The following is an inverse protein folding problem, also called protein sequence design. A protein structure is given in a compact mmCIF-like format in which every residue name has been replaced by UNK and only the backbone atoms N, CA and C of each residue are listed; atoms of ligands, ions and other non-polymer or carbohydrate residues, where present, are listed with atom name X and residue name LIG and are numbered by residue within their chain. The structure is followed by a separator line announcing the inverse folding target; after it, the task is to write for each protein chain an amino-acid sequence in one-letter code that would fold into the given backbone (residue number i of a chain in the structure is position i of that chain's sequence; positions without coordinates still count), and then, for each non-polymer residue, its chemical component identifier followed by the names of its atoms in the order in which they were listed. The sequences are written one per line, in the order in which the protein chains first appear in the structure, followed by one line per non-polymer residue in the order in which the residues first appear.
data_IF_866206895857
#
_entry.id   IF_866206895857
#
_cell.length_a   1.000
_cell.length_b   1.000
_cell.length_c   1.000
_cell.angle_alpha   90.00
_cell.angle_beta   90.00
_cell.angle_gamma   90.00
#
_symmetry.space_group_name_H-M   'P 1'
#
loop_
_entity.id
_entity.type
_entity.pdbx_description
1 polymer ?
#
# COMPACT_ATOMS: atom_id res chain seq x y z
N UNK A 1 10.64 15.67 -14.65
CA UNK A 1 10.44 14.83 -13.49
C UNK A 1 12.16 14.32 -13.48
N UNK A 2 12.61 14.75 -11.67
CA UNK A 2 13.91 14.53 -11.48
C UNK A 2 13.93 13.11 -10.54
N UNK A 3 15.08 12.32 -10.79
CA UNK A 3 15.42 11.02 -9.99
C UNK A 3 16.60 11.02 -9.33
N UNK A 4 16.92 10.69 -8.06
CA UNK A 4 17.58 10.31 -7.39
C UNK A 4 17.77 9.72 -6.80
N UNK A 5 19.37 8.41 -6.37
CA UNK A 5 19.00 7.21 -5.61
C UNK A 5 19.90 7.42 -4.37
N UNK A 6 19.41 7.40 -3.46
CA UNK A 6 20.12 7.91 -2.13
C UNK A 6 20.06 6.32 -1.55
N UNK A 7 21.39 5.42 -1.66
CA UNK A 7 21.55 4.02 -0.97
C UNK A 7 20.45 3.04 -1.59
N UNK A 8 19.16 2.93 -0.76
CA UNK A 8 18.28 2.43 -0.72
C UNK A 8 16.95 3.05 -0.94
N UNK A 9 16.97 3.81 -1.27
CA UNK A 9 15.68 4.84 -1.33
C UNK A 9 15.97 5.49 -3.02
N UNK A 10 14.82 5.57 -3.67
CA UNK A 10 14.63 6.07 -5.46
C UNK A 10 13.74 7.42 -4.84
N UNK A 11 13.79 8.96 -5.33
CA UNK A 11 13.48 9.90 -5.32
C UNK A 11 12.82 10.22 -6.53
N UNK A 12 11.61 10.77 -6.52
CA UNK A 12 11.12 11.41 -7.48
C UNK A 12 10.81 12.81 -6.72
N UNK A 13 11.23 14.22 -7.88
CA UNK A 13 11.02 15.79 -7.71
C UNK A 13 10.30 15.62 -8.92
N UNK A 14 8.98 15.96 -8.97
CA UNK A 14 7.97 16.44 -9.78
C UNK A 14 8.57 17.68 -10.62
N UNK A 15 9.12 18.36 -11.83
CA UNK A 15 9.15 19.43 -12.07
C UNK A 15 8.37 20.52 -13.04
N UNK A 16 6.99 19.53 -13.11
CA UNK A 16 5.76 20.13 -13.61
C UNK A 16 4.89 20.23 -12.92
N UNK A 17 3.56 20.51 -13.60
CA UNK A 17 2.15 20.38 -12.81
C UNK A 17 1.62 19.03 -13.76
N UNK A 18 1.91 18.93 -14.57
CA UNK A 18 1.30 17.09 -15.07
C UNK A 18 2.36 16.23 -14.17
N UNK A 19 3.47 15.96 -14.19
CA UNK A 19 3.87 15.35 -13.58
C UNK A 19 3.67 15.46 -11.80
N UNK A 20 3.21 16.54 -11.40
CA UNK A 20 3.01 16.27 -9.83
C UNK A 20 1.24 15.37 -9.86
N UNK A 21 0.86 15.77 -10.75
CA UNK A 21 -0.46 15.06 -10.96
C UNK A 21 -0.49 13.29 -11.18
N UNK A 22 0.21 13.29 -12.05
CA UNK A 22 1.08 11.81 -12.09
C UNK A 22 1.85 11.03 -10.70
N UNK A 23 2.26 11.41 -10.41
CA UNK A 23 2.76 11.22 -9.10
C UNK A 23 1.59 10.81 -7.80
N UNK A 24 1.15 11.99 -7.87
CA UNK A 24 -0.29 11.56 -6.63
C UNK A 24 -0.69 10.30 -7.27
N UNK A 25 -1.58 10.57 -8.41
CA UNK A 25 -1.83 9.19 -9.18
C UNK A 25 -0.92 7.78 -8.80
N UNK A 26 0.10 8.09 -8.91
CA UNK A 26 0.97 6.58 -8.50
C UNK A 26 1.01 6.85 -7.39
N UNK A 27 1.13 7.50 -6.21
CA UNK A 27 1.24 7.51 -4.78
C UNK A 27 0.11 7.02 -4.34
N UNK A 28 -1.58 7.25 -4.58
CA UNK A 28 -2.46 6.59 -4.51
C UNK A 28 -2.96 5.39 -4.60
N UNK A 29 -2.01 4.56 -5.49
CA UNK A 29 -1.81 3.16 -6.82
C UNK A 29 -0.90 2.18 -5.42
N UNK A 30 -0.32 2.77 -5.54
CA UNK A 30 1.08 2.00 -4.36
C UNK A 30 0.84 2.11 -3.22
N UNK A 31 0.06 3.06 -2.43
CA UNK A 31 0.45 3.49 -0.93
C UNK A 31 -1.22 2.76 -0.45
N UNK A 32 -0.78 1.43 0.36
CA UNK A 32 -2.55 0.98 1.11
C UNK A 32 -2.00 1.04 2.67
N UNK A 33 -2.81 1.95 3.11
CA UNK A 33 -2.87 2.79 4.14
C UNK A 33 -3.62 1.11 5.16
N UNK A 34 -3.88 0.41 4.33
CA UNK A 34 -4.86 -0.59 5.40
C UNK A 34 -4.15 -1.89 5.31
N UNK A 35 -3.51 -2.24 4.41
CA UNK A 35 -2.58 -3.52 4.14
C UNK A 35 -0.95 -3.05 4.20
N UNK A 36 -0.88 -3.68 2.80
CA UNK A 36 1.09 -3.34 2.47
C UNK A 36 0.97 -2.81 1.23
N UNK A 37 2.13 -1.78 1.05
CA UNK A 37 2.29 -0.64 0.18
C UNK A 37 2.60 -1.52 -1.14
N UNK A 38 2.31 -1.29 -2.44
CA UNK A 38 2.50 -2.26 -3.34
C UNK A 38 3.94 -1.82 -3.89
N UNK A 39 4.67 -2.92 -4.44
CA UNK A 39 5.77 -3.15 -4.72
C UNK A 39 6.20 -2.68 -6.36
N UNK A 40 7.07 -1.80 -6.48
CA UNK A 40 7.21 -1.53 -7.74
C UNK A 40 8.84 -2.44 -8.52
N UNK A 41 8.01 -3.47 -9.82
CA UNK A 41 9.46 -4.42 -9.96
C UNK A 41 9.31 -3.90 -11.05
N UNK A 42 10.69 -3.52 -11.77
CA UNK A 42 11.61 -3.37 -12.69
C UNK A 42 11.20 -4.11 -13.53
N UNK A 43 10.62 -3.96 -15.13
CA UNK A 43 10.60 -4.74 -16.33
C UNK A 43 11.25 -4.85 -17.31
N UNK A 44 11.97 -6.01 -17.72
CA UNK A 44 13.19 -5.98 -18.71
C UNK A 44 14.48 -5.38 -18.18
N UNK A 45 15.03 -5.06 -19.48
CA UNK A 45 16.19 -4.03 -19.43
C UNK A 45 15.99 -2.43 -19.31
N UNK A 46 16.75 -1.75 -19.00
CA UNK A 46 16.81 0.00 -19.50
C UNK A 46 18.28 0.33 -19.86
N UNK A 47 18.54 0.84 -20.85
CA UNK A 47 20.03 1.50 -21.73
C UNK A 47 19.32 2.63 -21.68
N UNK A 48 20.15 3.30 -21.11
CA UNK A 48 19.92 4.90 -21.53
C UNK A 48 20.35 4.74 -23.03
N UNK A 49 20.94 4.50 -23.70
CA UNK A 49 21.67 5.04 -24.66
C UNK A 49 20.55 4.44 -25.84
N UNK A 50 19.75 3.35 -25.99
CA UNK A 50 18.57 2.80 -26.13
C UNK A 50 17.06 3.45 -26.30
N UNK A 51 16.71 3.18 -24.37
CA UNK A 51 15.39 3.26 -24.30
C UNK A 51 15.38 4.73 -23.80
N UNK A 52 13.98 5.19 -24.30
CA UNK A 52 13.29 6.27 -23.77
C UNK A 52 12.53 6.14 -22.63
N UNK A 53 11.89 4.91 -22.22
CA UNK A 53 11.23 4.49 -21.31
C UNK A 53 11.28 3.26 -20.15
N UNK A 54 11.86 3.75 -18.91
CA UNK A 54 11.57 2.89 -17.69
C UNK A 54 10.60 2.18 -17.28
N UNK A 55 10.49 0.92 -17.16
CA UNK A 55 8.78 0.25 -17.05
C UNK A 55 8.70 -0.37 -15.42
N UNK A 56 7.93 -0.15 -14.91
CA UNK A 56 7.60 -1.14 -13.55
C UNK A 56 6.30 -2.05 -13.62
N UNK A 57 6.31 -2.89 -12.82
CA UNK A 57 5.01 -3.54 -12.80
C UNK A 57 4.63 -3.38 -11.48
N UNK A 58 3.41 -3.13 -11.25
CA UNK A 58 2.69 -2.36 -9.86
C UNK A 58 2.62 -4.35 -9.13
N UNK A 59 2.94 -4.87 -8.63
CA UNK A 59 2.94 -5.93 -7.67
C UNK A 59 1.63 -5.30 -6.34
N UNK A 60 0.85 -6.64 -6.58
CA UNK A 60 -0.72 -7.02 -5.95
C UNK A 60 -1.29 -5.16 -6.24
N UNK A 61 -1.45 -5.45 -7.73
CA UNK A 61 -1.97 -4.24 -8.13
C UNK A 61 -3.66 -5.25 -8.64
N UNK A 62 -3.22 -6.71 -9.17
CA UNK A 62 -4.70 -7.67 -9.18
C UNK A 62 -5.07 -7.79 -7.49
N UNK A 63 -4.97 -7.20 -7.05
CA UNK A 63 -6.39 -7.32 -5.76
C UNK A 63 -7.83 -6.51 -6.27
N UNK A 64 -8.00 -5.59 -7.10
CA UNK A 64 -8.75 -5.08 -7.55
C UNK A 64 -9.87 -5.88 -7.88
N UNK A 65 -9.36 -7.61 -7.94
CA UNK A 65 -10.45 -9.05 -7.85
C UNK A 65 -10.53 -9.54 -7.03
N UNK A 66 -9.58 -9.05 -5.70
CA UNK A 66 -9.83 -9.95 -4.61
C UNK A 66 -10.63 -8.79 -3.54
N UNK A 67 -11.82 -8.43 -3.61
CA UNK A 67 -13.51 -8.08 -3.18
C UNK A 67 -13.84 -8.80 -2.42
N UNK A 68 -13.54 -9.62 -2.05
CA UNK A 68 -13.82 -10.68 -1.16
C UNK A 68 -12.37 -12.44 -0.58
N UNK A 69 -12.88 -12.10 0.56
CA UNK A 69 -12.02 -13.24 1.78
C UNK A 69 -10.81 -13.65 1.49
N UNK A 70 -10.49 -12.41 1.43
CA UNK A 70 -8.77 -12.89 1.62
C UNK A 70 -8.30 -12.71 3.35
N UNK A 71 -9.05 -12.84 4.81
CA UNK A 71 -8.23 -12.52 5.75
C UNK A 71 -10.13 -13.30 6.36
N UNK A 72 -9.77 -13.75 7.34
CA UNK A 72 -10.19 -14.36 8.16
C UNK A 72 -11.42 -13.16 8.91
N UNK A 73 -13.32 -14.01 8.25
CA UNK A 73 -13.96 -12.54 8.72
C UNK A 73 -14.62 -12.92 10.79
N UNK A 74 -13.98 -11.55 11.02
CA UNK A 74 -14.01 -12.06 12.44
C UNK A 74 -14.77 -10.90 12.82
N UNK A 75 -15.94 -10.71 13.99
CA UNK A 75 -16.60 -10.06 14.86
C UNK A 75 -16.25 -9.43 16.12
N UNK A 76 -16.52 -8.23 16.45
CA UNK A 76 -15.98 -8.07 17.95
C UNK A 76 -17.18 -8.54 18.77
N UNK A 77 -16.73 -9.26 19.84
CA UNK A 77 -17.86 -10.33 20.39
C UNK A 77 -18.24 -9.12 21.78
N UNK A 78 -17.42 -8.05 22.21
CA UNK A 78 -18.00 -6.79 22.92
C UNK A 78 -17.70 -5.41 22.53
N UNK A 79 -17.63 -4.65 23.20
CA UNK A 79 -17.19 -3.25 23.39
C UNK A 79 -15.67 -3.60 23.18
N UNK A 80 -14.77 -3.09 22.48
CA UNK A 80 -13.44 -3.42 22.69
C UNK A 80 -12.37 -2.24 21.78
N UNK A 81 -11.21 -2.60 22.13
CA UNK A 81 -10.20 -1.95 21.21
C UNK A 81 -8.97 -3.07 20.80
N UNK A 82 -9.96 -2.71 19.19
CA UNK A 82 -8.21 -3.62 18.49
C UNK A 82 -7.22 -2.71 18.06
N UNK A 83 -5.95 -3.04 17.64
CA UNK A 83 -4.54 -2.62 17.26
C UNK A 83 -3.55 -3.66 16.82
N UNK A 84 -2.96 -3.02 15.50
CA UNK A 84 -1.94 -3.97 14.70
C UNK A 84 -0.56 -3.44 15.41
N UNK A 85 0.15 -5.09 15.53
CA UNK A 85 0.62 -4.82 16.49
C UNK A 85 2.29 -4.21 15.36
N UNK A 86 2.28 -4.45 14.23
CA UNK A 86 3.25 -3.95 12.94
C UNK A 86 3.23 -2.27 12.94
N UNK A 87 1.84 -1.80 12.71
CA UNK A 87 1.81 -0.04 12.69
C UNK A 87 1.33 0.63 13.74
N UNK A 88 1.22 0.25 14.93
CA UNK A 88 0.77 0.55 16.16
C UNK A 88 -0.55 1.11 15.96
N UNK A 89 -1.34 1.02 15.23
CA UNK A 89 -2.68 1.56 14.69
C UNK A 89 -3.67 0.93 15.70
N UNK A 90 -4.72 1.86 16.55
CA UNK A 90 -5.81 1.47 17.62
C UNK A 90 -7.00 1.79 16.71
N UNK A 91 -8.06 0.56 16.97
CA UNK A 91 -9.48 1.30 16.45
C UNK A 91 -10.65 0.92 17.59
N UNK A 92 -11.59 1.91 17.80
CA UNK A 92 -12.76 1.30 18.71
C UNK A 92 -13.49 0.28 17.82
N UNK A 93 -14.40 -0.76 18.19
CA UNK A 93 -15.39 -1.54 17.64
C UNK A 93 -16.19 -1.32 19.03
N UNK A 94 -17.05 -1.59 18.34
CA UNK A 94 -18.21 -2.05 19.07
C UNK A 94 -18.98 -3.60 18.56
N UNK A 95 -19.66 -3.70 19.67
CA UNK A 95 -19.99 -5.55 19.32
C UNK A 95 -20.71 -5.77 18.51
N UNK A 96 -20.81 -6.70 17.79
CA UNK A 96 -20.90 -7.06 16.07
C UNK A 96 -20.39 -6.29 14.89
N UNK A 97 -19.18 -5.20 15.56
CA UNK A 97 -18.26 -4.85 14.23
C UNK A 97 -17.69 -5.85 13.80
N UNK A 98 -17.38 -5.81 12.65
CA UNK A 98 -16.26 -6.81 11.82
C UNK A 98 -14.78 -6.05 12.16
N UNK A 99 -13.85 -7.02 12.97
CA UNK A 99 -12.46 -7.09 13.21
C UNK A 99 -11.88 -6.59 11.36
N UNK A 100 -11.06 -5.40 11.80
CA UNK A 100 -10.21 -5.00 10.05
C UNK A 100 -9.11 -5.71 10.34
N UNK A 101 -8.52 -6.32 8.82
CA UNK A 101 -7.41 -6.66 8.94
C UNK A 101 -6.27 -5.07 8.60
N UNK A 102 -5.43 -5.19 9.31
CA UNK A 102 -3.86 -4.12 8.90
C UNK A 102 -2.55 -4.56 9.13
N UNK A 103 -1.79 -4.13 8.16
CA UNK A 103 -0.61 -4.62 7.88
C UNK A 103 -0.10 -5.90 7.10
N UNK A 104 -1.30 -6.43 6.69
CA UNK A 104 -1.33 -8.10 6.32
C UNK A 104 -1.54 -9.20 7.44
N UNK A 105 -2.67 -8.82 8.42
CA UNK A 105 -3.04 -9.53 8.98
C UNK A 105 -3.94 -9.08 10.03
N UNK A 106 -5.17 -9.95 10.47
CA UNK A 106 -6.03 -9.62 11.35
C UNK A 106 -6.17 -8.76 12.38
N UNK A 107 -6.33 -7.48 12.93
CA UNK A 107 -6.31 -6.71 14.04
C UNK A 107 -6.29 -7.51 15.53
N UNK A 108 -5.18 -7.63 16.08
CA UNK A 108 -5.70 -8.49 17.57
C UNK A 108 -6.42 -7.25 18.39
N UNK A 109 -7.41 -8.17 19.56
CA UNK A 109 -8.28 -7.67 20.72
C UNK A 109 -7.30 -6.64 21.65
N UNK A 110 -7.36 -5.41 21.84
CA UNK A 110 -6.98 -5.34 23.19
C UNK A 110 -8.50 -4.88 24.02
N UNK A 111 -8.59 -6.70 24.25
CA UNK A 111 -9.52 -6.70 25.84
C UNK A 111 -9.51 -5.27 27.00
#
# INVERSE_FOLDING_TARGET
MKIDVQKNLVEFTPESADEKTKLEALWRTIVDCVRFNKKLVPVGQYVAATDTLARFAIEGADDAKASGDEYPVAYADTDCRCYCQTCNKYVELKKGDRIPPCCGKLMEVLD
#
